data_IF_264943552086
#
_entry.id   IF_264943552086
#
_cell.length_a   1.000
_cell.length_b   1.000
_cell.length_c   1.000
_cell.angle_alpha   90.00
_cell.angle_beta   90.00
_cell.angle_gamma   90.00
#
_symmetry.space_group_name_H-M   'P 1'
#
loop_
_entity.id
_entity.type
_entity.pdbx_description
1 polymer ?
#
# COMPACT_ATOMS: atom_id res chain seq x y z
N UNK A 1 -10.83 -1.13 -25.39
CA UNK A 1 -11.78 -1.29 -23.56
C UNK A 1 -10.87 -1.66 -22.47
N UNK A 2 -10.89 -0.83 -21.78
CA UNK A 2 -10.04 -1.15 -20.41
C UNK A 2 -10.42 -2.75 -19.90
N UNK A 3 -9.31 -3.32 -18.88
CA UNK A 3 -9.50 -4.61 -18.80
C UNK A 3 -9.22 -4.48 -17.20
N UNK A 4 -8.27 -3.79 -16.98
CA UNK A 4 -7.51 -3.55 -15.42
C UNK A 4 -6.52 -2.81 -15.95
N UNK A 5 -5.51 -2.29 -14.40
CA UNK A 5 -4.17 -2.21 -14.75
C UNK A 5 -3.17 -2.91 -14.98
N UNK A 6 -2.80 -2.96 -15.66
CA UNK A 6 -1.61 -4.09 -16.32
C UNK A 6 -0.26 -3.39 -15.12
N UNK A 7 0.02 -2.75 -15.32
CA UNK A 7 1.94 -2.15 -14.69
C UNK A 7 1.95 -0.81 -14.19
N UNK A 8 2.42 -1.05 -13.34
CA UNK A 8 2.66 0.85 -12.36
C UNK A 8 4.23 0.83 -12.38
N UNK A 9 5.00 1.74 -11.96
CA UNK A 9 6.51 1.68 -11.85
C UNK A 9 6.90 2.58 -11.22
N UNK A 10 7.68 2.51 -10.02
CA UNK A 10 8.38 3.21 -9.45
C UNK A 10 9.34 3.67 -9.45
N UNK A 11 10.69 4.66 -9.13
CA UNK A 11 11.63 4.86 -9.07
C UNK A 11 12.62 4.66 -7.75
N UNK A 12 13.52 3.65 -7.83
CA UNK A 12 14.38 3.44 -6.49
C UNK A 12 15.53 3.74 -7.00
N UNK A 13 16.46 4.15 -5.56
CA UNK A 13 17.59 4.21 -5.40
C UNK A 13 18.88 3.32 -5.91
N UNK A 14 17.86 1.92 -5.34
CA UNK A 14 18.66 0.64 -4.91
C UNK A 14 18.05 -0.50 -5.59
N UNK A 15 18.28 -0.69 -6.47
CA UNK A 15 17.13 -2.03 -7.29
C UNK A 15 17.28 -3.11 -6.50
N UNK A 16 18.37 -3.48 -5.80
CA UNK A 16 18.19 -5.02 -4.66
C UNK A 16 17.79 -5.04 -3.31
N UNK A 17 18.13 -3.86 -2.91
CA UNK A 17 17.17 -2.81 -1.51
C UNK A 17 15.72 -3.21 -1.43
N UNK A 18 15.42 -2.69 -3.03
CA UNK A 18 13.50 -2.28 -3.33
C UNK A 18 13.29 -3.71 -3.64
N UNK A 19 13.87 -4.81 -4.46
CA UNK A 19 13.49 -6.01 -4.60
C UNK A 19 13.40 -6.65 -3.65
N UNK A 20 13.88 -6.61 -2.67
CA UNK A 20 13.78 -7.47 -1.12
C UNK A 20 12.84 -7.31 -0.21
N UNK A 21 12.91 -5.43 -0.18
CA UNK A 21 11.34 -4.65 0.39
C UNK A 21 9.97 -5.63 -0.38
N UNK A 22 9.75 -5.34 -1.64
CA UNK A 22 8.97 -5.89 -2.40
C UNK A 22 8.68 -7.51 -2.17
N UNK A 23 9.99 -7.98 -2.31
CA UNK A 23 9.78 -9.41 -2.24
C UNK A 23 9.36 -9.88 -0.67
N UNK A 24 9.35 -9.03 0.61
CA UNK A 24 9.32 -9.41 1.47
C UNK A 24 7.86 -8.65 1.75
N UNK A 25 7.17 -8.24 0.94
CA UNK A 25 5.52 -7.50 0.78
C UNK A 25 5.22 -8.78 0.53
N UNK A 26 5.51 -9.32 0.06
CA UNK A 26 4.78 -11.10 -0.86
C UNK A 26 4.76 -10.97 -2.42
N UNK A 27 5.21 -9.70 -3.14
CA UNK A 27 5.39 -9.89 -4.75
C UNK A 27 6.54 -10.65 -4.72
N UNK A 28 6.35 -11.39 -6.09
CA UNK A 28 7.08 -12.37 -6.72
C UNK A 28 7.84 -11.67 -7.69
N UNK A 29 9.23 -11.67 -7.39
CA UNK A 29 10.36 -11.33 -9.12
C UNK A 29 9.69 -12.27 -9.84
N UNK A 30 9.41 -11.60 -10.90
CA UNK A 30 9.44 -11.95 -12.07
C UNK A 30 10.72 -12.11 -12.87
N UNK A 31 11.59 -10.74 -13.46
CA UNK A 31 12.92 -10.44 -14.17
C UNK A 31 13.42 -9.29 -13.69
N UNK A 32 14.64 -9.17 -13.96
CA UNK A 32 15.03 -8.15 -13.99
C UNK A 32 15.70 -7.61 -15.30
N UNK A 33 15.77 -6.50 -15.57
CA UNK A 33 16.37 -6.28 -16.97
C UNK A 33 17.64 -5.32 -17.01
N UNK A 34 19.03 -6.00 -17.06
CA UNK A 34 20.04 -5.44 -16.49
C UNK A 34 20.16 -4.85 -15.43
N UNK A 35 21.21 -4.13 -14.70
CA UNK A 35 20.76 -3.49 -13.18
C UNK A 35 19.89 -2.42 -13.23
N UNK A 36 18.75 -2.21 -14.02
CA UNK A 36 18.17 -0.77 -13.84
C UNK A 36 16.67 -1.17 -13.91
N UNK A 37 16.06 -2.17 -14.12
CA UNK A 37 14.79 -3.00 -13.83
C UNK A 37 14.27 -3.85 -13.15
N UNK A 38 13.64 -3.75 -12.91
CA UNK A 38 12.77 -5.28 -12.09
C UNK A 38 11.10 -5.39 -12.22
N UNK A 39 10.67 -6.26 -12.39
CA UNK A 39 9.54 -6.26 -12.17
C UNK A 39 9.07 -7.45 -11.37
N UNK A 40 7.97 -6.90 -10.31
CA UNK A 40 7.44 -7.81 -9.76
C UNK A 40 6.24 -8.24 -9.41
N UNK A 41 5.70 -9.69 -9.68
CA UNK A 41 4.23 -10.08 -9.76
C UNK A 41 2.71 -9.15 -8.56
N UNK A 42 2.18 -8.49 -8.80
CA UNK A 42 1.47 -7.95 -7.88
C UNK A 42 0.05 -8.77 -8.27
N UNK A 43 -0.26 -9.27 -9.39
CA UNK A 43 -1.12 -10.56 -9.67
C UNK A 43 -0.62 -11.28 -10.46
N UNK A 44 0.03 -12.55 -10.26
CA UNK A 44 0.77 -13.60 -11.26
C UNK A 44 -0.35 -13.35 -12.57
N UNK A 45 0.49 -13.09 -13.96
CA UNK A 45 0.11 -12.90 -15.24
C UNK A 45 -0.76 -12.08 -15.39
N UNK A 46 -0.84 -10.98 -14.71
CA UNK A 46 -2.14 -10.59 -14.70
C UNK A 46 -1.55 -8.98 -14.37
N UNK A 47 -0.98 -8.61 -13.63
CA UNK A 47 -0.38 -7.21 -13.10
C UNK A 47 0.91 -7.11 -12.43
N UNK A 48 2.13 -6.27 -12.84
CA UNK A 48 3.31 -6.10 -11.99
C UNK A 48 3.71 -4.70 -11.66
N UNK A 49 4.55 -4.20 -10.60
CA UNK A 49 4.86 -3.42 -10.29
C UNK A 49 6.48 -3.73 -11.02
N UNK A 50 6.67 -2.50 -12.08
CA UNK A 50 8.07 -2.07 -12.38
C UNK A 50 9.09 -1.46 -11.40
N UNK A 51 10.03 -1.85 -11.14
CA UNK A 51 11.38 -0.74 -10.57
C UNK A 51 12.19 -0.40 -11.09
N UNK A 52 12.46 1.11 -11.26
CA UNK A 52 13.20 1.81 -12.05
C UNK A 52 14.25 2.44 -11.36
N UNK A 53 15.81 1.78 -11.57
CA UNK A 53 16.92 2.40 -10.77
C UNK A 53 17.38 3.73 -10.91
N UNK A 54 16.90 4.57 -10.67
CA UNK A 54 17.22 5.94 -10.76
C UNK A 54 18.13 6.92 -9.62
N UNK A 55 18.75 8.07 -9.87
CA UNK A 55 19.58 8.83 -9.61
C UNK A 55 18.82 9.79 -9.15
N UNK A 56 17.77 10.13 -9.22
CA UNK A 56 16.95 10.95 -8.65
C UNK A 56 15.37 10.65 -8.23
N UNK A 57 15.47 10.16 -6.67
CA UNK A 57 14.22 9.07 -6.28
C UNK A 57 13.67 9.80 -5.55
N UNK A 58 14.18 11.19 -5.09
CA UNK A 58 13.98 12.77 -4.10
C UNK A 58 12.55 13.63 -4.97
N UNK A 59 11.27 13.91 -4.88
CA UNK A 59 10.95 14.80 -4.93
C UNK A 59 9.97 15.14 -3.96
N UNK A 60 9.36 16.78 -4.27
CA UNK A 60 8.51 17.16 -3.47
C UNK A 60 7.51 16.31 -3.21
N UNK A 61 7.39 16.59 -1.80
CA UNK A 61 6.05 15.86 -1.30
C UNK A 61 4.64 15.86 -1.88
N UNK A 62 4.12 15.08 -2.97
CA UNK A 62 2.68 15.37 -2.94
C UNK A 62 1.85 14.21 -2.44
N UNK A 63 0.38 13.98 -2.05
CA UNK A 63 -0.13 12.46 -1.62
C UNK A 63 -0.54 11.99 -3.15
N UNK A 64 -0.70 12.17 -4.24
CA UNK A 64 -0.92 11.67 -5.34
C UNK A 64 0.48 11.07 -6.12
N UNK A 65 1.59 11.74 -5.99
CA UNK A 65 2.99 11.49 -6.25
C UNK A 65 3.24 9.73 -6.02
N UNK A 66 3.47 8.96 -6.60
CA UNK A 66 4.28 7.72 -5.97
C UNK A 66 3.57 7.11 -5.27
N UNK A 67 2.41 6.52 -5.46
CA UNK A 67 1.43 6.03 -4.36
C UNK A 67 1.02 5.01 -5.17
N UNK A 68 0.87 3.79 -4.81
CA UNK A 68 0.49 2.89 -4.67
C UNK A 68 -0.29 1.94 -3.42
N UNK A 69 -1.97 1.32 -3.95
CA UNK A 69 -2.41 0.93 -2.82
C UNK A 69 -2.20 -0.23 -3.64
N UNK A 70 -2.00 -1.39 -2.09
CA UNK A 70 -2.71 -2.92 -2.45
C UNK A 70 -3.65 -3.06 -1.66
N UNK A 71 -4.33 -3.90 -2.61
CA UNK A 71 -6.01 -4.45 -1.81
C UNK A 71 -5.19 -5.87 -0.97
N UNK A 72 -5.96 -5.70 0.22
CA UNK A 72 -5.43 -6.71 1.25
C UNK A 72 -7.28 -7.58 2.10
N UNK A 73 -6.82 -8.27 2.33
CA UNK A 73 -8.34 -8.83 2.91
C UNK A 73 -8.36 -8.21 4.27
N UNK A 74 -9.65 -7.92 4.86
CA UNK A 74 -9.51 -7.48 6.60
C UNK A 74 -9.02 -7.86 7.22
N UNK A 75 -9.13 -9.20 7.72
CA UNK A 75 -8.40 -10.08 8.42
C UNK A 75 -6.43 -9.66 8.23
N UNK A 76 -6.28 -9.88 6.95
CA UNK A 76 -4.61 -8.81 6.71
C UNK A 76 -4.46 -7.71 7.34
N UNK A 77 -5.65 -6.80 7.06
CA UNK A 77 -5.31 -4.99 7.37
C UNK A 77 -5.20 -4.99 8.94
N UNK A 78 -6.10 -6.02 9.46
CA UNK A 78 -5.99 -5.74 11.62
C UNK A 78 -4.64 -6.15 11.49
N UNK A 79 -4.13 -7.40 11.22
CA UNK A 79 -2.80 -7.60 11.05
C UNK A 79 -1.55 -6.89 11.05
N UNK A 80 -1.81 -5.79 10.05
CA UNK A 80 -1.16 -5.12 9.28
C UNK A 80 0.13 -4.45 10.09
N UNK A 81 -0.31 -3.38 10.90
CA UNK A 81 0.92 -2.85 11.83
C UNK A 81 1.39 -3.96 12.25
N UNK A 82 1.34 -4.88 13.21
CA UNK A 82 2.12 -5.77 13.51
C UNK A 82 3.37 -6.30 12.97
N UNK A 83 2.24 -6.55 11.91
CA UNK A 83 3.02 -7.78 10.52
C UNK A 83 4.28 -6.48 10.01
N UNK A 84 3.80 -5.24 9.24
CA UNK A 84 5.20 -5.18 9.04
C UNK A 84 6.19 -4.24 9.95
N UNK A 85 5.51 -3.53 11.63
CA UNK A 85 7.01 -3.67 12.23
C UNK A 85 7.55 -4.86 12.57
N UNK A 86 7.14 -6.21 12.40
CA UNK A 86 8.16 -7.28 12.59
C UNK A 86 8.76 -7.41 11.65
N UNK A 87 8.36 -7.06 10.21
CA UNK A 87 9.65 -6.89 9.22
C UNK A 87 10.47 -5.88 8.80
N UNK A 88 10.30 -4.79 10.19
CA UNK A 88 11.46 -3.78 10.21
C UNK A 88 10.83 -2.72 9.12
N UNK A 89 9.62 -2.50 8.81
CA UNK A 89 9.07 -1.11 7.92
C UNK A 89 8.17 -0.83 8.86
N UNK A 90 7.72 0.37 9.02
CA UNK A 90 7.50 1.68 9.59
C UNK A 90 5.95 2.00 9.24
N UNK A 91 5.48 1.31 9.75
CA UNK A 91 4.06 2.53 9.37
C UNK A 91 4.26 3.95 9.37
N UNK A 92 3.05 4.58 8.60
CA UNK A 92 3.43 6.20 9.33
C UNK A 92 2.21 7.11 9.72
N UNK A 93 1.46 7.90 10.02
CA UNK A 93 0.66 9.07 10.45
C UNK A 93 0.25 9.62 8.39
N UNK A 94 -1.16 9.32 8.69
CA UNK A 94 -2.03 9.43 7.38
C UNK A 94 -3.19 10.30 7.34
N UNK A 95 -3.35 11.44 7.12
CA UNK A 95 -5.25 12.02 7.29
C UNK A 95 -5.39 11.87 8.65
N UNK A 96 -4.17 12.65 9.65
CA UNK A 96 -4.24 12.97 10.92
C UNK A 96 -4.65 11.83 11.99
N UNK A 97 -3.99 10.36 11.40
CA UNK A 97 -4.36 9.26 12.33
C UNK A 97 -2.88 8.59 12.35
N UNK A 98 -2.38 8.71 13.85
CA UNK A 98 -1.30 7.52 14.03
C UNK A 98 -1.46 6.43 13.66
N UNK A 99 -0.54 5.66 13.25
CA UNK A 99 -0.48 4.45 12.90
C UNK A 99 -0.09 3.27 13.95
N UNK A 100 -1.47 3.47 14.86
CA UNK A 100 -1.30 2.44 15.84
C UNK A 100 -2.20 1.15 15.85
N UNK A 101 -3.38 1.65 14.35
CA UNK A 101 -4.30 0.37 13.83
C UNK A 101 -4.57 0.95 12.25
N UNK A 102 -5.13 0.39 11.50
CA UNK A 102 -6.04 0.63 10.74
C UNK A 102 -7.10 1.79 10.90
N UNK A 103 -7.68 2.54 9.87
CA UNK A 103 -8.42 3.59 10.08
C UNK A 103 -9.40 3.64 8.95
N UNK A 104 -10.25 4.16 8.80
CA UNK A 104 -11.55 4.35 8.35
C UNK A 104 -11.82 5.49 7.43
N UNK A 105 -12.01 5.45 5.83
CA UNK A 105 -12.72 6.45 5.29
C UNK A 105 -13.74 6.58 4.51
N UNK A 106 -14.76 6.69 5.25
CA UNK A 106 -16.28 6.41 4.58
C UNK A 106 -16.72 7.07 3.36
N UNK A 107 -17.45 6.55 2.90
CA UNK A 107 -18.29 6.57 1.41
C UNK A 107 -19.90 6.54 1.83
N UNK A 108 -20.67 6.81 0.51
CA UNK A 108 -22.30 6.51 0.67
C UNK A 108 -22.69 5.12 1.68
N UNK A 109 -22.27 4.11 0.42
CA UNK A 109 -22.71 2.80 1.19
C UNK A 109 -21.64 1.27 1.50
N UNK A 110 -20.36 2.37 1.25
CA UNK A 110 -19.26 1.72 1.67
C UNK A 110 -17.73 2.35 2.17
N UNK A 111 -16.68 1.75 2.84
CA UNK A 111 -16.00 2.48 3.45
C UNK A 111 -14.94 1.77 2.56
N UNK A 112 -13.60 2.67 2.65
CA UNK A 112 -12.28 1.95 3.11
C UNK A 112 -11.30 2.23 4.50
N UNK A 113 -10.83 0.86 4.88
CA UNK A 113 -10.31 0.62 5.95
C UNK A 113 -8.91 0.55 5.43
N UNK A 114 -7.27 1.00 5.82
CA UNK A 114 -6.71 0.91 5.32
C UNK A 114 -5.32 1.80 6.25
N UNK A 115 -4.07 1.61 5.99
CA UNK A 115 -3.01 1.79 7.14
C UNK A 115 -1.87 2.18 5.65
N UNK A 116 -1.05 3.36 5.83
CA UNK A 116 0.03 3.73 5.01
C UNK A 116 1.34 3.72 5.55
N UNK A 117 2.16 3.16 4.18
CA UNK A 117 3.68 3.69 4.74
C UNK A 117 4.28 3.92 3.73
N UNK A 118 5.86 3.60 3.88
CA UNK A 118 6.27 3.67 2.59
C UNK A 118 7.87 2.64 2.43
N UNK A 119 8.30 2.83 1.37
CA UNK A 119 9.20 2.33 0.71
C UNK A 119 10.79 2.95 1.24
N UNK A 120 11.77 1.67 1.19
CA UNK A 120 12.75 2.79 1.54
C UNK A 120 13.31 3.80 0.69
N UNK A 121 12.64 3.87 -0.41
CA UNK A 121 13.01 5.34 -0.93
C UNK A 121 12.16 6.80 -1.15
N UNK A 122 10.99 5.96 -0.23
CA UNK A 122 9.85 7.40 0.37
C UNK A 122 8.78 6.76 -0.70
N UNK A 123 8.49 5.99 -1.65
CA UNK A 123 7.60 5.95 -2.30
C UNK A 123 6.05 5.84 -1.21
N UNK A 124 4.87 5.99 -1.70
CA UNK A 124 3.78 6.05 -0.47
C UNK A 124 3.19 4.68 -0.86
N UNK A 125 3.12 4.27 0.01
CA UNK A 125 1.99 2.30 0.35
C UNK A 125 1.28 3.04 0.80
N UNK A 126 0.17 2.02 0.60
CA UNK A 126 -0.97 1.24 1.21
C UNK A 126 -1.12 0.06 1.35
N UNK A 127 -1.70 -0.47 2.39
CA UNK A 127 -2.72 -1.54 2.61
C UNK A 127 -4.07 -1.01 2.79
N UNK A 128 -5.11 -1.27 1.64
CA UNK A 128 -6.27 -1.10 1.81
C UNK A 128 -7.50 -1.98 1.28
N UNK A 129 -8.71 -2.24 2.04
CA UNK A 129 -10.00 -2.83 2.17
C UNK A 129 -10.93 -2.38 1.91
N UNK A 130 -11.89 -2.40 1.51
CA UNK A 130 -13.44 -2.31 0.93
C UNK A 130 -14.57 -2.95 2.08
N UNK A 131 -15.00 -2.38 2.91
CA UNK A 131 -15.82 -2.58 3.89
C UNK A 131 -17.00 -1.85 3.75
N UNK A 132 -18.19 -2.47 4.10
CA UNK A 132 -19.80 -2.33 3.92
C UNK A 132 -19.92 -0.87 5.08
N UNK A 133 -20.89 0.28 4.66
CA UNK A 133 -20.89 1.01 5.61
C UNK A 133 -22.78 1.02 5.52
N UNK A 134 -23.09 0.09 6.41
CA UNK A 134 -24.45 -0.12 6.47
C UNK A 134 -25.35 1.58 6.93
N UNK A 135 -24.37 1.61 7.83
CA UNK A 135 -25.20 2.54 8.85
C UNK A 135 -24.65 4.20 8.42
N UNK A 136 -24.19 4.20 7.32
CA UNK A 136 -23.84 5.51 6.52
C UNK A 136 -22.75 6.45 7.64
N UNK A 137 -22.37 6.01 8.14
CA UNK A 137 -21.38 6.77 8.85
C UNK A 137 -20.66 7.87 8.17
N UNK A 138 -19.82 9.11 8.35
CA UNK A 138 -19.38 10.00 7.93
C UNK A 138 -18.23 10.70 8.25
N UNK A 139 -18.23 10.34 9.53
CA UNK A 139 -16.89 10.78 10.09
C UNK A 139 -15.79 9.49 9.63
N UNK A 140 -14.69 10.30 9.90
CA UNK A 140 -13.16 9.24 9.74
C UNK A 140 -12.94 9.07 10.96
N UNK A 141 -12.84 7.50 11.49
CA UNK A 141 -12.31 6.93 13.17
C UNK A 141 -11.14 5.63 12.62
N UNK A 142 -10.74 4.77 13.73
CA UNK A 142 -9.80 3.93 13.56
C UNK A 142 -10.87 2.54 13.35
N UNK A 143 -10.73 1.55 12.72
CA UNK A 143 -11.37 0.67 12.48
C UNK A 143 -11.90 -0.22 13.59
N UNK A 144 -11.28 -0.19 15.10
CA UNK A 144 -12.25 -0.69 16.24
C UNK A 144 -13.29 0.26 16.68
N UNK A 145 -13.00 1.59 16.23
CA UNK A 145 -14.31 1.96 16.49
C UNK A 145 -15.53 2.04 15.63
N UNK A 146 -14.94 1.67 14.40
CA UNK A 146 -15.86 1.28 13.06
C UNK A 146 -16.74 0.24 13.28
N UNK A 147 -15.88 -1.10 14.30
CA UNK A 147 -16.70 -1.90 14.48
C UNK A 147 -17.15 -2.36 15.01
N UNK A 148 -17.09 -1.32 16.21
CA UNK A 148 -18.09 -1.23 17.24
C UNK A 148 -19.38 -0.79 16.92
N UNK A 149 -19.27 0.50 16.17
CA UNK A 149 -20.02 1.10 15.70
C UNK A 149 -21.79 0.19 14.76
N UNK A 150 -20.36 -0.37 13.90
CA UNK A 150 -21.60 -1.76 13.06
C UNK A 150 -21.78 -3.21 13.18
N UNK A 151 -21.45 -3.47 14.72
CA UNK A 151 -21.94 -4.90 15.82
C UNK A 151 -23.18 -5.03 15.11
#
# INVERSE_FOLDING_TARGET
>A
MIKGLYEAHLPVSDLDRSIDFYSGLGLKLDHTFEDRLAFLWIEKDKSWLGLWKSDRVELEYHPSIRHIAFQVSLEGLKNSVSWLKNKGYKPREAFGFEPIEPFVMPHDNYAHAKIHFNDPDGNSLEFICKIDNPNKITNRMYLSEWEEINK
#
